data_IF_689990759979
#
_entry.id   IF_689990759979
#
_cell.length_a   1.000
_cell.length_b   1.000
_cell.length_c   1.000
_cell.angle_alpha   90.00
_cell.angle_beta   90.00
_cell.angle_gamma   90.00
#
_symmetry.space_group_name_H-M   'P 1'
#
loop_
_entity.id
_entity.type
_entity.pdbx_description
1 polymer ?
#
# COMPACT_ATOMS: atom_id res chain seq x y z
N UNK A 1 23.43 -6.91 93.08
CA UNK A 1 23.56 -6.20 92.30
C UNK A 1 23.45 -6.21 90.75
N UNK A 2 22.74 -5.05 90.46
CA UNK A 2 22.47 -5.33 88.70
C UNK A 2 23.28 -5.24 88.10
N UNK A 3 22.98 -6.47 86.89
CA UNK A 3 23.24 -6.57 85.45
C UNK A 3 22.94 -5.21 84.38
N UNK A 4 23.55 -4.11 84.19
CA UNK A 4 23.06 -2.92 83.16
C UNK A 4 23.55 -3.77 82.06
N UNK A 5 22.53 -4.04 80.77
CA UNK A 5 22.80 -4.19 79.14
C UNK A 5 23.07 -3.23 78.68
N UNK A 6 24.59 -2.75 78.13
CA UNK A 6 24.28 -1.43 77.35
C UNK A 6 23.40 -1.52 76.11
N UNK A 7 22.59 -1.13 75.81
CA UNK A 7 22.17 -0.73 74.84
C UNK A 7 22.52 0.11 73.56
N UNK A 8 22.73 -0.52 72.56
CA UNK A 8 23.66 0.29 71.31
C UNK A 8 22.69 0.72 70.88
N UNK A 9 22.52 1.94 70.83
CA UNK A 9 21.68 3.27 70.29
C UNK A 9 22.14 3.21 68.85
N UNK A 10 21.02 3.52 68.22
CA UNK A 10 21.20 3.56 66.57
C UNK A 10 20.52 5.02 66.19
N UNK A 11 21.13 6.07 66.74
CA UNK A 11 21.01 7.21 66.64
C UNK A 11 22.39 7.57 65.65
N UNK A 12 21.82 7.62 64.44
CA UNK A 12 23.30 8.59 63.59
C UNK A 12 23.57 9.85 63.78
N UNK A 13 22.97 10.52 65.34
CA UNK A 13 23.09 12.07 65.35
C UNK A 13 24.07 12.30 66.47
N UNK A 14 24.52 11.06 67.42
CA UNK A 14 24.60 11.79 69.09
C UNK A 14 26.50 12.10 68.71
N UNK A 15 27.08 12.99 68.62
CA UNK A 15 27.98 14.06 68.21
C UNK A 15 29.34 12.67 69.11
N UNK A 16 29.65 11.87 68.27
CA UNK A 16 31.31 11.84 68.45
C UNK A 16 32.19 13.26 68.49
N UNK A 17 32.34 13.50 69.47
CA UNK A 17 33.61 15.21 69.28
C UNK A 17 34.67 14.34 68.33
N UNK A 18 34.05 14.94 66.42
CA UNK A 18 34.88 14.38 65.44
C UNK A 18 36.38 15.47 65.66
N UNK A 19 37.22 14.84 66.24
CA UNK A 19 38.84 15.38 66.38
C UNK A 19 39.06 16.47 65.36
N UNK A 20 39.26 17.79 65.27
CA UNK A 20 39.50 18.37 64.25
C UNK A 20 40.86 17.70 63.31
N UNK A 21 41.54 17.58 63.74
CA UNK A 21 42.75 16.76 63.40
C UNK A 21 42.55 15.99 62.49
N UNK A 22 41.36 15.15 62.86
CA UNK A 22 40.96 13.80 62.29
C UNK A 22 40.09 14.10 60.79
N UNK A 23 39.19 15.35 61.17
CA UNK A 23 38.73 16.10 59.85
C UNK A 23 39.81 16.07 59.11
N UNK A 24 40.50 17.18 59.26
CA UNK A 24 41.77 17.58 58.50
C UNK A 24 42.85 16.57 57.90
N UNK A 25 42.63 15.69 58.56
CA UNK A 25 43.49 14.36 57.65
C UNK A 25 42.52 13.38 56.91
N UNK A 26 41.78 13.48 56.68
CA UNK A 26 40.88 13.09 55.96
C UNK A 26 40.58 13.58 54.68
N UNK A 27 40.87 15.07 54.46
CA UNK A 27 40.68 15.56 53.35
C UNK A 27 42.18 16.00 52.60
N UNK A 28 42.62 15.35 53.02
CA UNK A 28 44.29 15.42 52.21
C UNK A 28 44.54 14.35 51.40
N UNK A 29 43.45 13.26 51.47
CA UNK A 29 43.87 12.30 50.24
C UNK A 29 43.47 12.65 49.02
N UNK A 30 44.12 13.12 47.73
CA UNK A 30 43.26 13.26 46.62
C UNK A 30 42.55 11.36 45.97
N UNK A 31 41.79 11.72 46.29
CA UNK A 31 41.26 10.37 45.86
C UNK A 31 41.48 10.17 44.33
N UNK A 32 42.35 9.05 43.85
CA UNK A 32 42.27 9.22 42.26
C UNK A 32 40.73 9.59 41.71
N UNK A 33 40.81 10.45 40.86
CA UNK A 33 39.96 10.50 39.82
C UNK A 33 39.58 9.73 38.99
N UNK A 34 38.23 8.97 39.61
CA UNK A 34 37.54 7.93 39.08
C UNK A 34 36.40 8.33 37.89
N UNK A 35 36.81 9.90 37.56
CA UNK A 35 35.76 10.86 36.95
C UNK A 35 36.01 10.68 35.94
N UNK A 36 37.55 10.93 35.65
CA UNK A 36 37.79 10.55 34.27
C UNK A 36 37.88 8.82 33.23
N UNK A 37 37.94 8.41 34.44
CA UNK A 37 38.25 6.53 33.58
C UNK A 37 36.59 6.72 33.21
N UNK A 38 35.54 7.03 34.06
CA UNK A 38 34.03 7.30 33.85
C UNK A 38 33.71 7.83 32.87
N UNK A 39 34.19 9.35 32.26
CA UNK A 39 33.96 10.51 31.27
C UNK A 39 34.63 9.42 29.80
N UNK A 40 35.39 9.49 30.10
CA UNK A 40 36.39 8.29 28.47
C UNK A 40 35.51 7.47 28.56
N UNK A 41 34.68 6.25 29.38
CA UNK A 41 34.00 5.43 29.20
C UNK A 41 32.80 5.43 28.55
N UNK A 42 32.01 7.10 28.57
CA UNK A 42 30.83 7.35 28.51
C UNK A 42 31.03 7.90 27.01
N UNK A 43 32.31 8.76 26.77
CA UNK A 43 32.52 9.38 25.26
C UNK A 43 33.05 8.33 24.37
N UNK A 44 33.30 6.70 24.68
CA UNK A 44 33.63 5.53 23.60
C UNK A 44 31.87 5.04 23.70
N UNK A 45 31.59 5.31 24.64
CA UNK A 45 29.52 4.73 24.35
C UNK A 45 28.89 5.68 23.22
N UNK A 46 29.35 6.73 23.70
CA UNK A 46 28.36 7.80 22.49
C UNK A 46 29.01 7.62 21.18
N UNK A 47 30.36 7.65 21.20
CA UNK A 47 30.80 7.25 19.51
C UNK A 47 30.14 6.00 19.10
N UNK A 48 30.59 4.70 19.72
CA UNK A 48 29.59 3.76 19.44
C UNK A 48 28.34 3.70 18.79
N UNK A 49 27.22 4.44 19.70
CA UNK A 49 26.17 4.34 19.24
C UNK A 49 25.90 5.23 18.21
N UNK A 50 26.69 6.54 17.85
CA UNK A 50 26.64 7.21 16.73
C UNK A 50 27.32 6.58 15.06
N UNK A 51 28.36 5.92 15.35
CA UNK A 51 28.71 4.84 14.40
C UNK A 51 27.66 3.80 14.21
N UNK A 52 27.53 2.87 14.83
CA UNK A 52 26.30 1.96 15.10
C UNK A 52 24.72 2.64 13.95
N UNK A 53 24.36 3.93 14.30
CA UNK A 53 23.12 4.87 13.82
C UNK A 53 23.71 4.91 12.43
N UNK A 54 24.86 5.33 12.03
CA UNK A 54 24.91 5.68 10.95
C UNK A 54 24.71 4.82 9.64
N UNK A 55 25.69 3.68 10.27
CA UNK A 55 25.91 1.92 9.48
C UNK A 55 24.35 1.26 9.88
N UNK A 56 23.56 1.52 10.24
CA UNK A 56 21.91 1.21 10.23
C UNK A 56 21.55 1.94 9.37
N UNK A 57 21.56 3.48 9.04
CA UNK A 57 20.69 4.30 8.42
C UNK A 57 21.37 3.92 6.95
N UNK A 58 22.64 3.76 6.39
CA UNK A 58 23.12 3.44 5.35
C UNK A 58 22.43 2.37 4.62
N UNK A 59 22.58 1.33 5.67
CA UNK A 59 21.91 -0.07 5.31
C UNK A 59 20.77 -0.04 4.87
N UNK A 60 19.42 0.52 5.93
CA UNK A 60 18.80 1.10 5.55
C UNK A 60 18.08 1.58 4.35
N UNK A 61 18.75 2.56 3.94
CA UNK A 61 18.87 3.41 2.20
C UNK A 61 18.84 2.14 1.47
N UNK A 62 20.43 1.03 1.56
CA UNK A 62 19.90 0.36 0.73
C UNK A 62 18.94 -0.45 0.35
N UNK A 63 18.08 -0.84 1.70
CA UNK A 63 17.56 -1.93 1.77
C UNK A 63 16.12 -1.22 0.80
N UNK A 64 15.76 -0.13 0.82
CA UNK A 64 14.79 1.32 0.69
C UNK A 64 14.72 1.02 -1.34
N UNK A 65 16.18 1.27 -1.90
CA UNK A 65 16.59 0.92 -3.00
C UNK A 65 16.44 -0.04 -3.71
N UNK A 66 16.47 -1.08 -2.90
CA UNK A 66 16.40 -2.38 -3.55
C UNK A 66 15.08 -2.75 -3.78
N UNK A 67 14.62 -2.46 -2.36
CA UNK A 67 12.70 -2.23 -2.63
C UNK A 67 12.00 -1.59 -3.52
N UNK A 68 12.75 -0.56 -3.95
CA UNK A 68 12.38 0.45 -4.95
C UNK A 68 12.31 -0.29 -6.55
N UNK A 69 13.70 -1.02 -6.41
CA UNK A 69 13.73 -1.61 -8.11
C UNK A 69 12.62 -2.83 -8.27
N UNK A 70 12.80 -3.69 -6.96
CA UNK A 70 11.57 -4.82 -6.59
C UNK A 70 10.26 -3.99 -7.25
N UNK A 71 10.16 -2.97 -6.88
CA UNK A 71 8.53 -2.31 -6.91
C UNK A 71 8.31 -2.06 -8.29
N UNK A 72 9.32 -1.81 -8.87
CA UNK A 72 9.67 -0.82 -10.01
C UNK A 72 9.41 -2.49 -11.23
N UNK A 73 10.01 -3.16 -10.94
CA UNK A 73 10.08 -4.22 -11.67
C UNK A 73 8.85 -5.23 -11.31
N UNK A 74 8.18 -5.59 -10.53
CA UNK A 74 6.81 -5.66 -10.01
C UNK A 74 5.71 -4.67 -10.75
N UNK A 75 5.34 -3.41 -11.01
CA UNK A 75 4.80 -2.63 -11.81
C UNK A 75 4.61 -2.61 -13.29
N UNK A 76 6.10 -3.12 -13.71
CA UNK A 76 6.35 -3.66 -15.38
C UNK A 76 5.79 -5.32 -15.37
N UNK A 77 5.57 -6.14 -14.65
CA UNK A 77 5.40 -7.23 -14.37
C UNK A 77 3.47 -7.63 -14.28
N UNK A 78 3.01 -6.47 -13.62
CA UNK A 78 1.75 -5.96 -13.96
C UNK A 78 0.93 -5.27 -15.34
N UNK A 79 2.09 -4.16 -15.64
CA UNK A 79 1.14 -4.23 -16.78
C UNK A 79 1.34 -4.68 -17.59
N UNK A 80 2.45 -6.24 -18.36
CA UNK A 80 2.19 -7.18 -18.91
C UNK A 80 0.90 -8.15 -18.30
N UNK A 81 0.57 -8.01 -17.38
CA UNK A 81 -0.01 -9.09 -17.31
C UNK A 81 -1.21 -8.26 -17.69
N UNK A 82 -1.68 -7.18 -17.46
CA UNK A 82 -2.59 -6.17 -17.51
C UNK A 82 -3.28 -6.45 -19.05
N UNK A 83 -2.24 -6.63 -20.12
CA UNK A 83 -2.12 -6.11 -21.57
C UNK A 83 -2.57 -7.64 -21.89
N UNK A 84 -2.11 -9.23 -21.36
CA UNK A 84 -3.00 -10.44 -21.40
C UNK A 84 -4.61 -10.52 -21.40
N UNK A 85 -4.64 -9.68 -20.56
CA UNK A 85 -6.15 -9.59 -19.76
C UNK A 85 -7.35 -8.98 -20.50
N UNK A 86 -6.33 -7.83 -21.02
CA UNK A 86 -7.19 -7.17 -21.86
C UNK A 86 -7.46 -7.85 -23.45
N UNK A 87 -6.30 -9.04 -24.02
CA UNK A 87 -6.54 -9.38 -24.77
C UNK A 87 -7.55 -10.40 -24.97
N UNK A 88 -7.19 -10.92 -23.24
CA UNK A 88 -8.01 -12.10 -23.20
C UNK A 88 -9.60 -11.85 -23.25
N UNK A 89 -9.93 -10.69 -22.55
CA UNK A 89 -11.50 -9.67 -22.67
C UNK A 89 -11.41 -9.30 -23.88
N UNK A 90 -10.92 -9.00 -25.07
CA UNK A 90 -11.19 -8.90 -26.69
C UNK A 90 -11.64 -10.19 -27.32
N UNK A 91 -10.85 -11.26 -26.85
CA UNK A 91 -11.01 -12.70 -27.43
C UNK A 91 -12.21 -13.38 -26.88
N UNK A 92 -12.46 -12.76 -25.82
CA UNK A 92 -14.03 -13.79 -25.42
C UNK A 92 -15.26 -12.45 -25.93
N UNK A 93 -15.13 -11.22 -26.14
CA UNK A 93 -15.84 -10.59 -26.78
C UNK A 93 -16.47 -11.22 -28.43
N UNK A 94 -15.35 -11.17 -28.95
CA UNK A 94 -15.32 -11.75 -30.55
C UNK A 94 -15.84 -13.38 -30.51
N UNK A 95 -15.50 -14.38 -29.13
CA UNK A 95 -16.26 -15.84 -29.18
C UNK A 95 -18.05 -15.40 -29.25
N UNK A 96 -18.30 -14.32 -27.95
CA UNK A 96 -19.53 -14.30 -28.10
C UNK A 96 -20.17 -13.39 -29.03
N UNK A 97 -19.52 -12.74 -30.07
CA UNK A 97 -19.88 -12.19 -30.93
C UNK A 97 -20.30 -13.12 -31.89
N UNK A 98 -19.58 -14.52 -32.48
CA UNK A 98 -19.49 -15.28 -32.62
C UNK A 98 -20.52 -16.23 -32.68
N UNK A 99 -20.44 -16.74 -31.14
CA UNK A 99 -21.52 -17.72 -30.98
C UNK A 99 -23.00 -17.29 -31.33
N UNK A 100 -23.13 -15.76 -31.39
CA UNK A 100 -24.60 -15.38 -31.68
C UNK A 100 -24.84 -15.58 -33.14
N UNK A 101 -24.00 -15.38 -33.83
CA UNK A 101 -23.77 -16.10 -35.58
C UNK A 101 -23.93 -16.89 -35.44
N UNK A 102 -23.39 -17.91 -35.44
CA UNK A 102 -23.30 -19.23 -35.41
C UNK A 102 -24.61 -19.57 -34.45
N UNK A 103 -25.46 -19.57 -33.33
CA UNK A 103 -26.79 -19.58 -32.99
C UNK A 103 -27.83 -19.42 -34.24
N UNK A 104 -27.99 -17.79 -35.01
CA UNK A 104 -28.29 -17.83 -36.36
C UNK A 104 -28.38 -18.56 -37.08
N UNK A 105 -26.90 -19.57 -38.04
CA UNK A 105 -27.43 -20.38 -38.38
C UNK A 105 -27.81 -21.94 -37.98
N UNK A 106 -27.62 -21.92 -36.71
CA UNK A 106 -28.11 -23.03 -35.92
C UNK A 106 -29.62 -22.90 -36.10
N UNK A 107 -30.61 -22.04 -35.92
CA UNK A 107 -32.20 -21.73 -36.07
C UNK A 107 -32.13 -21.96 -37.98
N UNK A 108 -31.33 -21.23 -38.59
CA UNK A 108 -31.52 -20.82 -39.68
C UNK A 108 -31.28 -22.91 -40.46
N UNK A 109 -30.57 -23.69 -39.46
CA UNK A 109 -30.44 -24.96 -40.58
C UNK A 109 -31.99 -25.61 -39.75
N UNK A 110 -32.18 -25.60 -38.54
CA UNK A 110 -33.24 -26.18 -37.61
C UNK A 110 -34.53 -25.65 -38.84
N UNK A 111 -34.45 -24.40 -38.99
CA UNK A 111 -35.80 -23.87 -40.21
C UNK A 111 -35.88 -24.77 -41.65
N UNK A 112 -34.70 -24.91 -42.40
CA UNK A 112 -34.63 -25.57 -43.56
C UNK A 112 -35.06 -27.35 -43.18
N UNK A 113 -34.53 -27.85 -42.44
CA UNK A 113 -34.56 -29.37 -42.19
C UNK A 113 -36.17 -29.42 -41.50
N UNK A 114 -36.86 -28.36 -41.58
CA UNK A 114 -37.88 -28.46 -40.68
C UNK A 114 -39.14 -28.48 -41.77
N UNK A 115 -38.62 -27.33 -42.85
CA UNK A 115 -39.77 -26.87 -43.66
C UNK A 115 -39.46 -28.47 -44.75
N UNK A 116 -38.08 -28.84 -45.05
CA UNK A 116 -38.24 -30.06 -45.69
C UNK A 116 -38.95 -31.21 -45.47
N UNK A 117 -39.08 -31.38 -44.05
CA UNK A 117 -39.93 -32.59 -43.21
C UNK A 117 -41.01 -32.31 -43.27
N UNK A 118 -41.85 -30.93 -43.25
CA UNK A 118 -43.21 -30.78 -43.49
C UNK A 118 -43.54 -31.01 -45.16
N UNK A 119 -42.86 -30.94 -46.07
CA UNK A 119 -43.15 -30.93 -47.64
C UNK A 119 -42.70 -31.93 -47.78
N UNK A 120 -42.01 -33.11 -47.44
CA UNK A 120 -42.15 -34.40 -47.33
C UNK A 120 -42.88 -35.66 -47.09
N UNK A 121 -43.27 -34.49 -45.72
CA UNK A 121 -44.50 -35.59 -44.85
C UNK A 121 -45.86 -34.74 -45.33
N UNK A 122 -46.20 -33.92 -46.53
CA UNK A 122 -47.42 -34.09 -47.14
C UNK A 122 -48.83 -33.80 -46.37
N UNK A 123 -47.99 -32.73 -45.19
CA UNK A 123 -49.24 -31.90 -44.34
C UNK A 123 -49.02 -30.85 -44.66
N UNK A 124 -50.15 -30.25 -45.23
CA UNK A 124 -50.59 -28.78 -45.07
C UNK A 124 -51.04 -28.48 -43.89
N UNK A 125 -50.42 -27.44 -43.30
CA UNK A 125 -51.43 -26.56 -42.57
C UNK A 125 -50.86 -24.92 -42.21
N UNK A 126 -51.39 -24.05 -42.39
CA UNK A 126 -51.29 -23.03 -42.93
C UNK A 126 -50.19 -22.12 -42.13
N UNK A 127 -49.57 -21.08 -42.44
CA UNK A 127 -48.84 -19.74 -42.01
C UNK A 127 -49.87 -19.15 -40.92
N UNK A 128 -49.28 -18.96 -39.80
CA UNK A 128 -48.96 -17.52 -39.06
C UNK A 128 -48.87 -16.20 -39.76
N UNK A 129 -49.42 -15.09 -40.16
CA UNK A 129 -48.74 -13.38 -40.38
C UNK A 129 -48.27 -13.26 -39.20
N UNK A 130 -47.12 -12.64 -39.68
CA UNK A 130 -46.55 -11.64 -38.92
C UNK A 130 -47.09 -10.41 -39.08
N UNK A 131 -47.82 -9.82 -37.65
CA UNK A 131 -48.28 -8.71 -37.77
C UNK A 131 -47.39 -7.52 -36.89
N UNK A 132 -46.53 -6.26 -37.53
CA UNK A 132 -46.10 -5.62 -37.01
C UNK A 132 -46.75 -4.43 -36.67
N UNK A 133 -47.21 -4.10 -35.56
CA UNK A 133 -47.58 -2.40 -35.34
C UNK A 133 -47.02 -1.63 -34.63
N UNK A 134 -46.29 -0.85 -35.07
CA UNK A 134 -45.99 0.59 -33.88
C UNK A 134 -47.31 1.29 -34.43
N UNK A 135 -47.61 2.31 -33.35
CA UNK A 135 -46.96 3.48 -32.99
C UNK A 135 -47.10 3.96 -31.50
N UNK A 136 -46.53 4.92 -30.50
CA UNK A 136 -46.26 5.82 -30.20
C UNK A 136 -45.46 6.50 -28.81
N UNK A 137 -44.53 7.57 -29.17
CA UNK A 137 -44.69 8.89 -28.61
C UNK A 137 -44.79 8.80 -26.99
N UNK A 138 -43.67 9.59 -26.28
CA UNK A 138 -43.46 10.98 -25.92
C UNK A 138 -42.54 11.69 -24.44
N UNK A 139 -41.88 12.16 -24.84
CA UNK A 139 -41.18 13.79 -24.41
C UNK A 139 -39.95 12.91 -23.10
N UNK A 140 -39.35 14.10 -23.42
CA UNK A 140 -38.22 15.12 -23.08
C UNK A 140 -38.41 15.61 -21.24
N UNK A 141 -37.31 16.35 -21.30
CA UNK A 141 -36.65 17.24 -20.86
C UNK A 141 -35.74 17.38 -19.61
N UNK A 142 -34.61 17.78 -20.40
CA UNK A 142 -33.80 19.57 -20.54
C UNK A 142 -33.50 19.65 -18.69
N UNK A 143 -32.80 19.90 -18.25
CA UNK A 143 -31.99 21.44 -17.65
C UNK A 143 -30.42 21.13 -17.30
N UNK A 144 -29.53 22.21 -17.94
CA UNK A 144 -28.67 22.63 -17.06
C UNK A 144 -28.71 23.83 -16.63
N UNK A 145 -27.39 23.61 -15.61
CA UNK A 145 -26.98 25.13 -14.92
C UNK A 145 -26.07 24.97 -14.25
N UNK A 146 -24.74 25.09 -15.10
CA UNK A 146 -23.75 26.07 -14.31
C UNK A 146 -23.68 26.57 -13.40
N UNK A 147 -22.34 26.94 -12.78
CA UNK A 147 -21.52 27.75 -11.47
C UNK A 147 -20.52 26.64 -11.42
N UNK A 148 -19.24 26.55 -11.79
CA UNK A 148 -18.12 27.55 -11.98
C UNK A 148 -18.05 28.28 -10.16
N UNK A 149 -17.44 27.60 -9.25
CA UNK A 149 -16.59 28.47 -8.69
C UNK A 149 -15.75 27.37 -7.86
N UNK A 150 -14.35 27.50 -7.14
CA UNK A 150 -13.94 27.44 -6.44
C UNK A 150 -12.36 26.34 -7.29
N UNK A 151 -11.67 27.04 -8.07
CA UNK A 151 -10.38 27.06 -8.16
C UNK A 151 -10.21 28.04 -6.81
N UNK A 152 -9.62 27.74 -5.89
CA UNK A 152 -9.21 28.70 -4.57
C UNK A 152 -8.86 27.95 -3.62
N UNK A 153 -8.14 27.30 -3.21
CA UNK A 153 -7.84 26.98 -2.06
C UNK A 153 -6.13 26.59 -1.57
N UNK A 154 -5.60 27.15 -2.42
CA UNK A 154 -3.56 27.14 -2.00
C UNK A 154 -3.15 28.16 -1.02
N UNK A 155 -4.07 28.41 -0.30
CA UNK A 155 -3.07 29.74 0.70
C UNK A 155 -3.55 29.22 2.26
N UNK A 156 -3.04 28.16 2.79
CA UNK A 156 -3.26 27.91 4.38
C UNK A 156 -2.04 27.17 4.99
N UNK A 157 -0.58 27.77 4.20
CA UNK A 157 0.54 27.03 5.06
C UNK A 157 1.15 27.75 5.90
N UNK A 158 0.28 28.68 6.86
CA UNK A 158 0.61 30.10 7.56
C UNK A 158 0.11 29.88 8.73
N UNK A 159 -0.48 28.41 9.41
CA UNK A 159 -0.80 28.61 10.87
C UNK A 159 -0.47 27.02 11.50
N UNK A 160 0.67 26.38 11.45
CA UNK A 160 1.03 25.25 11.77
C UNK A 160 1.67 25.68 13.34
N UNK A 161 1.96 25.26 14.38
CA UNK A 161 2.81 25.55 15.45
C UNK A 161 3.94 24.83 15.69
N UNK A 162 4.54 24.75 14.46
CA UNK A 162 5.85 24.20 14.55
C UNK A 162 7.01 25.03 13.96
N UNK A 163 6.43 26.38 13.46
CA UNK A 163 7.08 27.38 13.13
C UNK A 163 7.51 28.13 14.18
N UNK A 164 7.34 28.56 15.69
CA UNK A 164 7.29 28.72 17.07
C UNK A 164 8.01 28.54 17.49
N UNK A 165 9.05 27.46 17.89
CA UNK A 165 9.84 26.52 18.24
C UNK A 165 11.11 27.09 17.71
N UNK A 166 11.62 27.99 16.78
CA UNK A 166 13.00 28.80 16.79
C UNK A 166 13.57 29.79 17.21
N UNK A 167 13.59 29.18 18.64
CA UNK A 167 14.31 31.13 19.19
C UNK A 167 14.78 30.32 20.80
N UNK A 168 15.94 30.06 21.13
CA UNK A 168 16.46 30.23 22.16
C UNK A 168 18.18 29.51 21.48
N UNK A 169 19.25 30.30 22.37
CA UNK A 169 20.72 30.94 22.67
C UNK A 169 21.04 29.86 22.98
N UNK A 170 21.81 28.53 22.91
CA UNK A 170 22.59 27.85 23.70
C UNK A 170 23.84 27.65 23.37
N UNK A 171 24.81 28.86 23.66
CA UNK A 171 25.99 28.42 23.69
C UNK A 171 26.79 26.87 23.61
N UNK A 172 27.30 27.39 22.38
CA UNK A 172 28.04 26.40 22.19
C UNK A 172 29.58 26.10 23.50
N UNK A 173 29.52 24.98 23.89
CA UNK A 173 30.49 24.08 24.68
C UNK A 173 30.52 22.60 23.56
N UNK A 174 32.09 22.79 22.65
CA UNK A 174 32.71 21.67 22.40
C UNK A 174 31.89 20.23 22.13
N UNK A 175 31.58 19.72 21.23
CA UNK A 175 31.60 18.55 20.25
C UNK A 175 31.93 18.72 18.83
N UNK A 176 32.92 18.95 18.25
CA UNK A 176 32.89 18.74 16.47
C UNK A 176 32.61 17.67 16.09
N UNK A 177 32.64 16.25 16.78
CA UNK A 177 32.85 15.25 16.24
C UNK A 177 30.63 15.15 16.57
N UNK A 178 29.66 15.64 17.15
CA UNK A 178 28.88 15.58 17.57
C UNK A 178 27.84 16.26 16.26
N UNK A 179 28.61 16.78 15.71
CA UNK A 179 27.94 18.41 14.35
C UNK A 179 27.93 17.67 13.27
N UNK A 180 29.34 16.89 13.40
CA UNK A 180 29.24 15.88 12.18
C UNK A 180 28.44 14.55 11.81
N UNK A 181 28.06 14.25 13.01
CA UNK A 181 27.35 12.58 13.01
C UNK A 181 26.30 13.48 12.55
N UNK A 182 25.71 14.67 12.96
CA UNK A 182 23.81 14.81 13.11
C UNK A 182 24.00 15.02 11.62
N UNK A 183 25.24 15.82 10.46
CA UNK A 183 24.74 16.10 9.73
C UNK A 183 24.79 14.91 8.90
N UNK A 184 25.42 13.92 9.01
CA UNK A 184 24.97 12.81 8.34
C UNK A 184 24.27 12.33 8.23
N UNK A 185 23.65 11.67 9.83
CA UNK A 185 22.47 11.31 10.10
C UNK A 185 21.54 11.80 9.79
N UNK A 186 21.08 13.28 9.66
CA UNK A 186 19.99 14.31 8.96
C UNK A 186 19.92 14.04 7.69
N UNK A 187 21.47 13.67 6.76
CA UNK A 187 20.96 13.61 5.41
C UNK A 187 20.64 12.33 4.94
N UNK A 188 20.86 11.13 5.61
CA UNK A 188 20.25 9.64 5.73
C UNK A 188 18.95 10.09 5.75
N UNK A 189 18.42 10.33 7.06
CA UNK A 189 16.93 10.28 7.11
C UNK A 189 16.36 10.59 6.28
N UNK A 190 16.85 12.39 5.71
CA UNK A 190 16.52 12.81 4.20
C UNK A 190 16.03 11.90 3.35
N UNK A 191 17.60 11.40 2.79
CA UNK A 191 17.34 10.27 1.79
C UNK A 191 16.10 9.17 1.87
N UNK A 192 16.16 8.13 2.95
CA UNK A 192 15.26 7.50 3.81
C UNK A 192 13.61 7.84 3.48
N UNK A 193 13.10 8.63 4.07
CA UNK A 193 12.23 9.77 3.93
C UNK A 193 11.49 9.72 2.42
N UNK A 194 12.74 10.37 1.34
CA UNK A 194 12.25 10.46 -0.23
C UNK A 194 12.24 9.11 -0.44
N UNK A 195 13.10 8.23 -0.31
CA UNK A 195 12.58 6.70 -0.35
C UNK A 195 11.36 6.29 -0.41
N UNK A 196 10.85 6.48 1.07
CA UNK A 196 9.59 5.50 1.13
C UNK A 196 8.80 6.43 0.86
N UNK A 197 8.66 7.65 0.20
CA UNK A 197 7.45 8.61 -0.03
C UNK A 197 7.56 7.83 -1.43
N UNK A 198 8.59 7.20 -2.50
CA UNK A 198 8.69 6.63 -3.63
C UNK A 198 8.25 5.92 -3.79
N UNK A 199 8.06 4.82 -2.81
CA UNK A 199 7.72 3.57 -2.45
C UNK A 199 6.32 3.15 -2.13
N UNK A 200 6.04 4.39 -1.39
CA UNK A 200 4.95 4.72 -0.91
C UNK A 200 3.85 4.93 -2.18
N UNK A 201 4.55 5.88 -3.39
CA UNK A 201 3.80 6.07 -4.35
C UNK A 201 3.63 5.07 -5.17
N UNK A 202 4.68 4.54 -5.38
CA UNK A 202 4.61 2.85 -6.20
C UNK A 202 3.73 1.82 -5.30
N UNK A 203 3.75 1.73 -4.03
CA UNK A 203 2.52 0.55 -3.55
C UNK A 203 1.36 1.04 -3.74
N UNK A 204 0.99 2.62 -3.79
CA UNK A 204 -0.60 3.02 -4.44
C UNK A 204 -0.55 2.58 -5.69
N UNK A 205 0.05 3.12 -6.48
CA UNK A 205 0.11 2.78 -7.83
C UNK A 205 -0.48 1.45 -7.92
N UNK A 206 0.64 0.28 -8.21
CA UNK A 206 0.61 -0.78 -7.58
C UNK A 206 -0.74 -1.38 -6.65
N UNK A 207 -1.32 -0.90 -6.07
CA UNK A 207 -2.49 -1.36 -5.24
C UNK A 207 -3.94 -1.22 -6.50
N UNK A 208 -4.16 0.03 -6.96
CA UNK A 208 -4.98 0.80 -8.24
C UNK A 208 -4.87 -0.39 -9.45
N UNK A 209 -3.30 -0.56 -9.57
CA UNK A 209 -3.48 -1.43 -10.99
C UNK A 209 -4.06 -3.09 -10.36
N UNK A 210 -3.69 -3.36 -9.36
CA UNK A 210 -4.59 -4.82 -8.93
C UNK A 210 -5.74 -4.68 -9.12
N UNK A 211 -6.10 -3.32 -7.95
CA UNK A 211 -7.75 -3.30 -8.12
C UNK A 211 -8.38 -3.32 -9.57
N UNK A 212 -7.79 -2.75 -10.63
CA UNK A 212 -8.52 -2.10 -12.09
C UNK A 212 -8.32 -4.10 -12.76
N UNK A 213 -7.06 -4.44 -12.51
CA UNK A 213 -6.85 -6.00 -12.46
C UNK A 213 -8.09 -6.70 -12.13
N UNK A 214 -8.13 -7.09 -11.23
CA UNK A 214 -9.89 -7.28 -10.24
C UNK A 214 -10.59 -6.95 -11.07
N UNK A 215 -11.41 -5.89 -11.53
CA UNK A 215 -12.06 -5.57 -11.98
C UNK A 215 -12.27 -6.28 -13.25
N UNK A 216 -11.44 -6.55 -14.18
CA UNK A 216 -10.78 -6.91 -15.68
C UNK A 216 -11.19 -8.49 -15.51
N UNK A 217 -10.78 -9.10 -14.44
CA UNK A 217 -11.10 -10.32 -14.45
C UNK A 217 -12.41 -10.61 -13.95
N UNK A 218 -13.28 -10.22 -13.41
CA UNK A 218 -14.75 -10.38 -13.02
C UNK A 218 -15.27 -10.27 -14.68
N UNK A 219 -15.44 -9.11 -15.49
CA UNK A 219 -15.77 -9.16 -17.01
C UNK A 219 -15.45 -10.24 -17.58
N UNK A 220 -13.93 -10.76 -17.68
CA UNK A 220 -13.81 -11.77 -18.31
C UNK A 220 -14.51 -13.43 -17.55
N UNK A 221 -14.50 -13.76 -16.56
CA UNK A 221 -15.29 -14.08 -16.00
C UNK A 221 -16.55 -14.41 -15.93
N UNK A 222 -17.17 -13.38 -16.19
CA UNK A 222 -18.97 -13.65 -16.84
C UNK A 222 -18.97 -13.58 -17.97
N UNK A 223 -17.89 -12.99 -19.18
CA UNK A 223 -18.05 -13.01 -20.60
C UNK A 223 -17.64 -14.95 -20.74
N UNK A 224 -16.93 -15.52 -20.01
CA UNK A 224 -16.35 -16.54 -20.24
C UNK A 224 -17.83 -17.63 -19.71
N UNK A 225 -18.19 -17.86 -18.84
CA UNK A 225 -19.18 -18.26 -18.37
C UNK A 225 -20.91 -18.20 -19.40
N UNK A 226 -20.69 -16.88 -20.11
CA UNK A 226 -21.85 -16.72 -20.96
C UNK A 226 -21.35 -17.05 -22.43
N UNK A 227 -19.99 -17.39 -22.70
CA UNK A 227 -19.74 -18.19 -23.63
C UNK A 227 -19.55 -19.96 -23.73
N UNK A 228 -19.52 -20.32 -22.41
CA UNK A 228 -19.26 -21.63 -22.22
C UNK A 228 -20.66 -22.09 -22.03
N UNK A 229 -21.52 -21.66 -21.43
CA UNK A 229 -23.51 -21.54 -21.41
C UNK A 229 -23.55 -21.90 -22.92
N UNK A 230 -23.41 -21.17 -23.83
CA UNK A 230 -23.76 -20.59 -25.08
C UNK A 230 -23.67 -21.95 -26.12
N UNK A 231 -21.67 -22.17 -26.15
CA UNK A 231 -21.39 -23.29 -26.55
C UNK A 231 -21.81 -25.12 -25.97
N UNK A 232 -22.38 -24.89 -24.77
CA UNK A 232 -23.01 -26.14 -24.76
C UNK A 232 -24.42 -26.32 -25.34
N UNK A 233 -25.19 -25.37 -25.55
CA UNK A 233 -26.19 -25.37 -25.87
C UNK A 233 -26.66 -25.05 -27.29
N UNK A 234 -25.74 -25.00 -28.01
CA UNK A 234 -25.19 -24.86 -29.40
C UNK A 234 -24.79 -26.38 -30.06
N UNK A 235 -24.56 -27.10 -28.95
CA UNK A 235 -23.40 -28.48 -29.12
C UNK A 235 -24.72 -29.31 -28.93
N UNK A 236 -26.10 -29.04 -28.22
CA UNK A 236 -26.81 -29.83 -27.93
C UNK A 236 -27.72 -29.73 -29.28
N UNK A 237 -27.80 -28.06 -29.61
CA UNK A 237 -28.45 -28.17 -30.62
C UNK A 237 -27.75 -28.47 -31.92
N UNK A 238 -26.99 -28.82 -31.95
CA UNK A 238 -26.50 -29.17 -32.90
C UNK A 238 -25.99 -30.89 -33.13
N UNK A 239 -26.20 -31.57 -31.89
CA UNK A 239 -26.26 -33.00 -32.11
C UNK A 239 -27.78 -33.36 -32.41
N UNK A 240 -28.80 -33.07 -32.20
CA UNK A 240 -30.00 -32.75 -32.69
C UNK A 240 -30.46 -33.07 -34.12
N UNK A 241 -29.33 -31.96 -34.45
CA UNK A 241 -29.77 -31.81 -35.93
C UNK A 241 -28.95 -33.29 -36.64
N UNK A 242 -28.03 -33.62 -36.16
CA UNK A 242 -27.13 -34.83 -37.23
C UNK A 242 -27.57 -35.63 -36.18
N UNK A 243 -28.35 -36.00 -35.03
CA UNK A 243 -29.06 -37.13 -34.83
C UNK A 243 -30.07 -37.79 -35.74
N UNK A 244 -30.50 -37.05 -36.89
CA UNK A 244 -31.35 -37.44 -37.72
C UNK A 244 -30.98 -37.61 -38.80
#
# INVERSE_FOLDING_TARGET
MSSNRYVKSTNPFENEDIDDELFLRNSRKPQPSNYDDQMLSFQDRIKQIEDRTINSTEKSIGILRDSEQIGIATAEELMRQREKLEHTDKQLDEINATLRFSQKHINGIKSVFSSLKNYMSGKNDASPTSSSTTPSTVKQSTSNHTLDEKLNTYDRYDNHPVTRLRGDDFTQTQSSGSKDFSARLDANLSEMCSNISRLKGLATDLNLEIDTQNDLINNITDKTELADATIRKQNKDMNKILRK
#
